data_IF_512259126558
#
_entry.id   IF_512259126558
#
_cell.length_a   1.000
_cell.length_b   1.000
_cell.length_c   1.000
_cell.angle_alpha   90.00
_cell.angle_beta   90.00
_cell.angle_gamma   90.00
#
_symmetry.space_group_name_H-M   'P 1'
#
loop_
_entity.id
_entity.type
_entity.pdbx_description
1 polymer ?
#
# COMPACT_ATOMS: atom_id res chain seq x y z
N UNK A 1 15.80 5.14 2.48
CA UNK A 1 15.53 4.10 3.29
C UNK A 1 14.59 4.87 4.37
N UNK A 2 12.98 4.11 4.28
CA UNK A 2 12.77 4.72 5.79
C UNK A 2 11.29 3.33 6.42
N UNK A 3 11.90 3.47 7.99
CA UNK A 3 11.05 2.15 8.19
C UNK A 3 9.71 2.44 8.25
N UNK A 4 8.78 1.79 7.50
CA UNK A 4 7.32 1.61 7.11
C UNK A 4 6.97 0.77 8.25
N UNK A 5 7.55 0.07 8.80
CA UNK A 5 7.12 -0.74 10.28
C UNK A 5 7.01 0.32 11.27
N UNK A 6 7.87 1.14 11.81
CA UNK A 6 7.19 2.09 12.58
C UNK A 6 6.46 2.51 12.44
N UNK A 7 6.61 3.11 11.18
CA UNK A 7 5.27 4.47 10.55
C UNK A 7 3.64 4.04 10.95
N UNK A 8 3.57 2.64 10.49
CA UNK A 8 2.44 2.30 10.76
C UNK A 8 2.27 1.63 12.51
N UNK A 9 3.04 1.41 12.93
CA UNK A 9 2.78 1.56 14.29
C UNK A 9 2.43 2.78 14.95
N UNK A 10 3.05 3.55 14.17
CA UNK A 10 2.81 4.86 15.34
C UNK A 10 1.63 5.56 14.54
N UNK A 11 1.24 5.26 13.30
CA UNK A 11 -0.55 5.42 13.12
C UNK A 11 -1.41 5.06 13.78
N UNK A 12 -1.29 3.14 14.11
CA UNK A 12 -1.83 2.76 15.04
C UNK A 12 -1.91 3.43 16.62
N UNK A 13 -0.97 3.43 17.17
CA UNK A 13 -0.67 4.03 18.53
C UNK A 13 -1.13 5.91 18.66
N UNK A 14 -1.15 6.27 17.87
CA UNK A 14 -1.20 7.85 17.74
C UNK A 14 -2.71 7.97 18.62
N UNK A 15 -2.67 9.10 19.83
CA UNK A 15 -3.88 9.57 20.36
C UNK A 15 -4.07 10.84 19.44
N UNK A 16 -5.49 10.69 19.60
CA UNK A 16 -5.98 12.16 18.93
C UNK A 16 -5.93 12.60 17.40
N UNK A 17 -5.85 13.28 16.82
CA UNK A 17 -5.89 14.25 15.46
C UNK A 17 -4.73 13.86 14.97
N UNK A 18 -3.60 12.69 15.58
CA UNK A 18 -2.52 12.67 14.88
C UNK A 18 -2.82 12.04 13.38
N UNK A 19 -3.43 10.66 13.52
CA UNK A 19 -4.41 9.70 12.13
C UNK A 19 -4.25 10.47 11.11
N UNK A 20 -5.07 11.83 11.34
CA UNK A 20 -6.09 12.64 10.33
C UNK A 20 -4.45 13.28 9.34
N UNK A 21 -4.09 13.86 10.00
CA UNK A 21 -2.35 14.86 9.63
C UNK A 21 -1.74 13.59 8.57
N UNK A 22 -1.46 12.17 9.33
CA UNK A 22 -1.07 10.89 8.74
C UNK A 22 -1.96 10.22 7.26
N UNK A 23 -3.06 10.82 7.78
CA UNK A 23 -3.94 10.07 6.37
C UNK A 23 -3.73 10.53 4.97
N UNK A 24 -2.61 11.82 5.10
CA UNK A 24 -2.87 12.86 3.89
C UNK A 24 -1.51 11.76 3.30
N UNK A 25 -0.62 11.46 4.16
CA UNK A 25 0.32 10.83 3.20
C UNK A 25 0.61 9.48 3.32
N UNK A 26 -0.37 8.61 4.13
CA UNK A 26 -0.54 7.28 3.98
C UNK A 26 -0.63 6.60 2.64
N UNK A 27 -1.75 6.81 2.07
CA UNK A 27 -1.20 6.33 0.62
C UNK A 27 -0.02 6.21 0.07
N UNK A 28 0.46 7.12 0.13
CA UNK A 28 2.08 7.16 -0.35
C UNK A 28 3.05 6.61 -0.07
N UNK A 29 2.98 6.45 1.37
CA UNK A 29 3.58 5.50 2.14
C UNK A 29 3.23 3.97 2.24
N UNK A 30 1.85 3.79 1.91
CA UNK A 30 1.65 2.23 1.60
C UNK A 30 2.14 1.97 0.54
N UNK A 31 2.03 2.31 -0.92
CA UNK A 31 2.69 2.18 -1.99
C UNK A 31 3.81 2.13 -1.85
N UNK A 32 4.78 3.07 -1.15
CA UNK A 32 6.46 2.45 -1.08
C UNK A 32 6.63 1.29 -0.28
N UNK A 33 6.16 0.78 0.79
CA UNK A 33 6.11 -0.05 1.25
C UNK A 33 5.58 -1.57 0.50
N UNK A 34 4.40 -1.33 -0.48
CA UNK A 34 4.27 -2.20 -1.18
C UNK A 34 5.38 -2.53 -2.39
N UNK A 35 5.99 -1.64 -2.70
CA UNK A 35 7.22 -1.21 -3.12
C UNK A 35 8.24 -2.21 -3.12
N UNK A 36 8.68 -2.46 -1.80
CA UNK A 36 9.53 -2.95 -0.84
C UNK A 36 8.94 -4.24 -0.69
N UNK A 37 7.74 -4.89 -0.60
CA UNK A 37 7.09 -5.59 -0.18
C UNK A 37 7.16 -6.67 -1.29
N UNK A 38 6.82 -6.03 -2.53
CA UNK A 38 6.52 -7.05 -3.53
C UNK A 38 7.74 -7.51 -4.31
N UNK A 39 9.14 -6.50 -3.87
CA UNK A 39 10.56 -7.33 -4.21
C UNK A 39 10.97 -8.22 -3.34
N UNK A 40 10.82 -8.35 -2.32
CA UNK A 40 11.32 -9.27 -1.52
C UNK A 40 10.51 -10.54 -1.39
N UNK A 41 8.66 -10.78 -1.62
CA UNK A 41 8.73 -12.03 -1.88
C UNK A 41 7.45 -12.12 -2.97
N UNK A 42 7.55 -13.49 -3.77
CA UNK A 42 7.14 -13.99 -5.10
C UNK A 42 5.62 -13.76 -4.90
N UNK A 43 4.62 -14.52 -3.71
CA UNK A 43 3.42 -14.15 -3.50
C UNK A 43 3.41 -14.07 -2.16
N UNK A 44 1.69 -13.16 -1.43
CA UNK A 44 1.81 -13.01 -0.51
C UNK A 44 0.04 -12.80 -0.28
N UNK A 45 -0.15 -13.46 1.13
CA UNK A 45 -1.94 -13.54 1.22
C UNK A 45 -2.30 -11.87 1.40
N UNK A 46 -3.44 -11.51 1.01
CA UNK A 46 -4.30 -10.39 1.02
C UNK A 46 -4.20 -9.38 3.09
N UNK A 47 -4.39 -10.81 3.83
CA UNK A 47 -4.08 -10.61 5.22
C UNK A 47 -3.47 -9.90 5.42
N UNK A 48 -2.39 -10.54 4.67
CA UNK A 48 -0.41 -9.99 5.48
C UNK A 48 -0.79 -8.75 5.30
N UNK A 49 -0.87 -8.21 3.61
CA UNK A 49 -0.74 -6.54 3.71
C UNK A 49 -1.94 -6.08 4.35
N UNK A 50 -2.71 -6.06 4.51
CA UNK A 50 -3.86 -5.75 5.36
C UNK A 50 -3.58 -5.30 6.46
N UNK A 51 -3.23 -6.41 7.62
CA UNK A 51 -2.44 -6.44 8.75
C UNK A 51 -1.49 -5.26 8.67
N UNK A 52 -0.18 -5.65 7.96
CA UNK A 52 1.30 -5.06 7.79
C UNK A 52 1.06 -3.70 7.36
N UNK A 53 0.15 -2.55 6.50
CA UNK A 53 0.06 -1.63 6.02
C UNK A 53 -1.24 -0.82 6.77
N UNK A 54 -1.61 -1.31 7.81
CA UNK A 54 -3.08 -1.30 8.57
C UNK A 54 -3.60 -0.60 7.84
N UNK A 55 -4.46 -1.01 7.20
CA UNK A 55 -5.69 -0.88 6.38
C UNK A 55 -6.57 -1.56 7.35
N UNK A 56 -7.93 -0.09 7.19
CA UNK A 56 -9.33 -0.75 8.05
C UNK A 56 -9.85 -1.76 7.54
N UNK A 57 -9.83 -2.81 6.42
CA UNK A 57 -10.14 -3.68 6.00
C UNK A 57 -9.72 -4.51 4.77
N UNK A 58 -10.53 -5.80 4.90
CA UNK A 58 -9.77 -6.21 3.40
C UNK A 58 -10.60 -6.18 2.60
N UNK A 59 -11.07 -4.66 2.15
CA UNK A 59 -12.13 -5.08 1.13
C UNK A 59 -11.05 -3.56 0.94
N UNK A 60 -11.21 -2.72 1.58
CA UNK A 60 -10.13 -1.84 1.60
C UNK A 60 -9.21 -1.54 1.14
N UNK A 61 -8.42 -2.51 1.38
CA UNK A 61 -6.85 -3.38 1.01
C UNK A 61 -7.15 -3.90 -0.81
N UNK A 62 -8.38 -4.48 -0.93
CA UNK A 62 -8.30 -5.04 -2.27
C UNK A 62 -8.72 -3.57 -3.09
N UNK A 63 -9.26 -2.64 -2.64
CA UNK A 63 -9.68 -1.65 -3.33
C UNK A 63 -8.74 -0.89 -3.39
N UNK A 64 -7.42 -0.71 -2.29
CA UNK A 64 -6.29 0.12 -3.26
C UNK A 64 -5.45 -0.49 -3.85
N UNK A 65 -4.87 -1.65 -4.33
CA UNK A 65 -4.46 -2.49 -4.99
C UNK A 65 -5.08 -2.03 -6.57
N UNK A 66 -6.55 -2.56 -6.46
CA UNK A 66 -7.28 -2.22 -8.01
C UNK A 66 -7.31 -1.00 -8.42
N UNK A 67 -7.04 0.16 -7.38
CA UNK A 67 -6.87 1.87 -7.60
C UNK A 67 -5.57 1.96 -8.42
N UNK A 68 -4.52 1.15 -7.77
CA UNK A 68 -3.17 1.58 -8.02
C UNK A 68 -2.95 0.42 -9.40
N UNK A 69 -3.55 -0.09 -9.67
CA UNK A 69 -3.67 -1.15 -10.91
C UNK A 69 -2.35 -2.25 -10.75
N UNK A 70 -2.26 -2.83 -9.22
CA UNK A 70 -1.66 -3.79 -8.96
C UNK A 70 -2.40 -5.02 -8.46
N UNK A 71 -3.53 -5.30 -8.54
CA UNK A 71 -4.91 -6.44 -7.81
C UNK A 71 -4.32 -7.25 -9.22
N UNK A 72 -3.02 -8.23 -9.01
CA UNK A 72 -2.79 -9.39 -9.32
C UNK A 72 -3.06 -10.18 -8.90
N UNK A 73 -3.66 -10.87 -8.69
CA UNK A 73 -4.26 -12.15 -8.17
C UNK A 73 -3.90 -13.63 -8.52
N UNK A 74 -3.18 -14.71 -7.85
CA UNK A 74 -2.85 -15.69 -8.33
C UNK A 74 -4.39 -16.12 -8.87
N UNK A 75 -5.51 -16.66 -7.74
CA UNK A 75 -6.80 -16.77 -8.05
C UNK A 75 -7.74 -15.65 -7.41
N UNK A 76 -8.63 -15.44 -8.82
CA UNK A 76 -9.15 -14.40 -8.59
C UNK A 76 -10.95 -14.68 -7.99
N UNK A 77 -10.93 -15.82 -8.21
CA UNK A 77 -12.40 -16.26 -7.96
C UNK A 77 -12.54 -17.17 -6.06
N UNK A 78 -11.72 -16.96 -5.54
CA UNK A 78 -11.27 -17.03 -4.44
C UNK A 78 -11.56 -16.07 -3.05
N UNK A 79 -12.28 -16.23 -2.17
CA UNK A 79 -12.84 -14.72 -1.10
C UNK A 79 -11.46 -14.33 -0.68
N UNK A 80 -11.77 -13.22 -0.14
CA UNK A 80 -10.34 -11.87 0.12
C UNK A 80 -9.49 -12.23 0.86
N UNK A 81 -10.52 -13.39 2.29
CA UNK A 81 -9.36 -13.76 3.35
C UNK A 81 -7.94 -15.29 2.73
N UNK A 82 -8.49 -15.59 1.47
CA UNK A 82 -7.59 -16.74 0.94
C UNK A 82 -6.66 -15.89 -0.72
N UNK A 83 -7.07 -14.93 -0.84
CA UNK A 83 -6.48 -14.13 -2.00
C UNK A 83 -4.95 -13.82 -1.90
N UNK A 84 -4.07 -14.30 -2.48
CA UNK A 84 -2.77 -14.17 -2.69
C UNK A 84 -2.40 -13.13 -3.94
N UNK A 85 -1.69 -12.20 -3.33
CA UNK A 85 -1.03 -11.01 -4.50
C UNK A 85 0.13 -11.93 -5.02
N UNK A 86 -0.03 -11.88 -6.88
CA UNK A 86 1.27 -12.10 -7.34
C UNK A 86 2.10 -10.68 -7.26
N UNK A 87 2.92 -10.90 -6.68
CA UNK A 87 4.48 -9.56 -5.93
C UNK A 87 5.08 -9.44 -7.28
N UNK A 88 4.99 -10.37 -8.26
CA UNK A 88 6.19 -9.98 -9.51
C UNK A 88 5.32 -9.78 -10.08
N UNK A 89 4.34 -9.62 -10.71
CA UNK A 89 3.58 -8.68 -11.34
C UNK A 89 2.96 -7.82 -11.04
N UNK A 90 2.69 -7.28 -10.01
CA UNK A 90 2.28 -6.22 -9.17
C UNK A 90 3.58 -5.55 -9.30
N UNK A 91 5.11 -6.06 -9.04
CA UNK A 91 6.27 -5.00 -9.01
C UNK A 91 6.54 -4.30 -10.31
N UNK A 92 6.29 -4.69 -11.39
CA UNK A 92 6.59 -4.57 -12.27
C UNK A 92 4.99 -2.60 -12.72
N UNK A 93 4.43 -2.73 -12.11
CA UNK A 93 3.40 -1.81 -11.85
C UNK A 93 3.87 -0.48 -11.20
N UNK A 94 4.13 -0.97 -9.94
CA UNK A 94 3.95 -0.33 -8.97
C UNK A 94 5.01 1.21 -9.24
N UNK A 95 6.14 1.00 -9.35
CA UNK A 95 7.29 2.06 -9.78
C UNK A 95 6.02 3.17 -11.01
N UNK A 96 5.97 2.67 -11.58
CA UNK A 96 5.42 3.70 -12.87
C UNK A 96 4.10 4.61 -11.99
N UNK A 97 3.42 3.79 -11.08
CA UNK A 97 2.28 4.21 -10.44
C UNK A 97 2.28 5.38 -9.30
N UNK A 98 3.68 4.86 -8.52
CA UNK A 98 3.99 5.77 -7.07
C UNK A 98 4.77 6.96 -7.90
N UNK A 99 5.59 6.73 -9.22
CA UNK A 99 6.12 8.36 -9.61
C UNK A 99 4.74 9.08 -10.22
N UNK A 100 3.94 8.32 -11.22
CA UNK A 100 3.07 9.19 -11.43
C UNK A 100 1.89 10.08 -10.45
N UNK A 101 1.83 9.01 -9.69
CA UNK A 101 0.17 9.28 -8.68
C UNK A 101 1.04 10.40 -7.31
N UNK A 102 2.44 9.92 -7.00
CA UNK A 102 2.92 10.29 -5.58
C UNK A 102 4.38 11.15 -5.78
N UNK A 103 5.05 11.14 -6.66
CA UNK A 103 6.27 11.77 -6.91
C UNK A 103 5.97 13.12 -7.88
N UNK A 104 5.06 13.24 -8.76
CA UNK A 104 5.18 14.21 -9.75
C UNK A 104 3.87 15.59 -9.48
N UNK A 105 3.48 15.07 -8.21
CA UNK A 105 2.56 15.85 -7.68
C UNK A 105 4.35 16.58 -6.68
N UNK A 106 4.81 17.50 -7.52
CA UNK A 106 5.82 18.54 -6.74
C UNK A 106 4.91 19.39 -6.96
N UNK A 107 5.10 20.30 -5.91
CA UNK A 107 4.73 21.55 -5.14
C UNK A 107 4.75 21.97 -6.28
N UNK A 108 3.41 22.89 -7.37
CA UNK A 108 3.54 24.25 -8.21
C UNK A 108 3.73 25.02 -6.99
N UNK A 109 5.36 25.55 -6.46
CA UNK A 109 5.84 26.42 -5.51
C UNK A 109 5.08 27.46 -6.14
N UNK A 110 3.83 27.81 -5.14
CA UNK A 110 3.52 29.14 -5.44
C UNK A 110 4.51 30.79 -4.69
N UNK A 111 5.53 31.14 -5.49
CA UNK A 111 6.33 32.02 -5.22
C UNK A 111 5.38 33.47 -6.50
#
# INVERSE_FOLDING_TARGET
>A
MGNYHSLFDLYLLAPNMGAYIMDHFMDRERTRALLTITKAYRTIPLTFIHKKLAFDSLEATSKFLFDHSCAFFTDANVADNQKNLDCKRASLNLPEVYETKYRKVGIKGAI
#
